data_IF_358825179453
#
_entry.id   IF_358825179453
#
_cell.length_a   1.000
_cell.length_b   1.000
_cell.length_c   1.000
_cell.angle_alpha   90.00
_cell.angle_beta   90.00
_cell.angle_gamma   90.00
#
_symmetry.space_group_name_H-M   'P 1'
#
loop_
_entity.id
_entity.type
_entity.pdbx_description
1 polymer ?
#
# COMPACT_ATOMS: atom_id res chain seq x y z
N UNK A 1 -32.16 24.12 75.26
CA UNK A 1 -33.15 25.42 75.43
C UNK A 1 -33.46 26.19 74.22
N UNK A 2 -34.19 25.55 73.26
CA UNK A 2 -35.94 26.31 73.20
C UNK A 2 -35.84 27.34 72.23
N UNK A 3 -36.45 27.53 71.36
CA UNK A 3 -37.80 26.98 70.83
C UNK A 3 -37.93 27.40 69.43
N UNK A 4 -39.19 26.61 68.63
CA UNK A 4 -40.26 26.63 68.60
C UNK A 4 -40.73 28.48 67.66
N UNK A 5 -41.05 28.59 66.63
CA UNK A 5 -42.55 27.95 66.35
C UNK A 5 -43.28 28.50 64.86
N UNK A 6 -44.13 27.66 64.14
CA UNK A 6 -44.99 27.86 63.74
C UNK A 6 -44.96 28.51 62.56
N UNK A 7 -45.90 28.62 61.59
CA UNK A 7 -46.65 27.50 60.52
C UNK A 7 -47.22 28.27 59.16
N UNK A 8 -47.90 27.23 58.17
CA UNK A 8 -49.42 26.98 58.94
C UNK A 8 -49.32 25.77 57.47
N UNK A 9 -50.17 24.87 57.96
CA UNK A 9 -50.49 23.49 56.85
C UNK A 9 -51.65 23.86 55.93
N UNK A 10 -51.80 23.35 54.32
CA UNK A 10 -52.36 22.37 54.52
C UNK A 10 -52.41 21.71 52.93
N UNK A 11 -53.03 20.28 52.80
CA UNK A 11 -53.11 19.60 52.14
C UNK A 11 -53.42 19.86 50.78
N UNK A 12 -52.90 19.23 49.47
CA UNK A 12 -53.87 18.15 48.55
C UNK A 12 -52.95 17.31 47.83
N UNK A 13 -53.21 16.03 48.15
CA UNK A 13 -53.06 14.94 46.91
C UNK A 13 -53.88 15.47 45.99
N UNK A 14 -52.72 14.79 44.83
CA UNK A 14 -53.09 14.34 43.70
C UNK A 14 -52.33 13.39 43.15
N UNK A 15 -52.30 11.98 43.34
CA UNK A 15 -51.66 10.96 42.60
C UNK A 15 -51.85 11.33 41.19
N UNK A 16 -51.17 11.06 40.28
CA UNK A 16 -51.16 11.23 38.36
C UNK A 16 -50.08 10.41 38.07
N UNK A 17 -50.03 9.12 37.81
CA UNK A 17 -49.51 8.17 37.22
C UNK A 17 -48.59 8.68 36.51
N UNK A 18 -47.03 8.52 36.24
CA UNK A 18 -45.91 8.92 35.28
C UNK A 18 -46.43 7.27 34.53
N UNK A 19 -47.21 7.68 33.94
CA UNK A 19 -47.17 6.48 32.35
C UNK A 19 -45.72 6.95 31.66
N UNK A 20 -45.03 5.73 31.66
CA UNK A 20 -43.67 5.59 31.46
C UNK A 20 -43.94 4.57 29.64
N UNK A 21 -43.70 5.71 28.91
CA UNK A 21 -44.03 4.99 27.55
C UNK A 21 -42.92 4.44 27.44
N UNK A 22 -43.21 3.15 27.64
CA UNK A 22 -41.65 2.72 26.77
C UNK A 22 -42.43 2.64 24.98
N UNK A 23 -41.08 3.06 24.58
CA UNK A 23 -41.26 3.19 22.98
C UNK A 23 -40.74 1.78 23.05
N UNK A 24 -41.51 0.69 22.61
CA UNK A 24 -41.37 -0.43 22.37
C UNK A 24 -40.45 -0.07 20.77
N UNK A 25 -39.23 -0.34 20.50
CA UNK A 25 -38.79 -0.31 18.92
C UNK A 25 -39.26 -1.73 18.04
N UNK A 26 -40.28 -2.09 18.06
CA UNK A 26 -40.56 -3.15 17.42
C UNK A 26 -39.48 -3.27 16.10
N UNK A 27 -38.36 -4.04 16.70
CA UNK A 27 -37.38 -5.03 15.41
C UNK A 27 -38.00 -5.51 14.28
N UNK A 28 -38.59 -4.86 13.46
CA UNK A 28 -39.07 -5.26 12.18
C UNK A 28 -37.94 -6.48 11.75
N UNK A 29 -37.95 -7.91 11.53
CA UNK A 29 -37.51 -8.91 11.28
C UNK A 29 -36.89 -8.68 9.33
N UNK A 30 -36.50 -7.57 8.83
CA UNK A 30 -36.00 -7.16 7.89
C UNK A 30 -35.26 -6.24 7.45
N UNK A 31 -35.17 -5.02 8.38
CA UNK A 31 -34.25 -4.45 8.04
C UNK A 31 -32.54 -5.05 8.39
N UNK A 32 -32.09 -4.91 7.19
CA UNK A 32 -30.19 -5.39 7.56
C UNK A 32 -30.42 -4.27 6.89
N UNK A 33 -29.75 -2.92 8.09
CA UNK A 33 -28.94 -1.61 8.29
C UNK A 33 -27.78 -2.03 7.44
N UNK A 34 -28.00 -1.66 6.07
CA UNK A 34 -26.64 -1.45 5.36
C UNK A 34 -25.58 -0.38 6.52
N UNK A 35 -24.71 -1.27 6.75
CA UNK A 35 -23.74 -0.58 7.46
C UNK A 35 -23.06 0.52 6.81
N UNK A 36 -22.91 1.67 7.47
CA UNK A 36 -22.28 2.55 6.36
C UNK A 36 -21.14 2.20 5.74
N UNK A 37 -20.86 2.37 4.26
CA UNK A 37 -19.89 1.88 3.74
C UNK A 37 -18.53 2.40 4.62
N UNK A 38 -17.64 1.12 4.67
CA UNK A 38 -16.81 1.80 5.18
C UNK A 38 -15.59 2.67 4.82
N UNK A 39 -14.64 3.67 5.53
CA UNK A 39 -13.90 4.90 5.03
C UNK A 39 -12.57 3.91 4.37
N UNK A 40 -13.01 3.49 3.26
CA UNK A 40 -11.82 2.43 2.59
C UNK A 40 -10.63 2.57 2.58
N UNK A 41 -10.17 3.60 2.76
CA UNK A 41 -8.86 4.32 3.08
C UNK A 41 -8.12 4.53 4.34
N UNK A 42 -8.90 4.48 5.30
CA UNK A 42 -8.84 4.26 6.38
C UNK A 42 -8.68 3.07 6.92
N UNK A 43 -9.54 2.05 6.73
CA UNK A 43 -9.85 0.51 6.88
C UNK A 43 -8.48 -0.20 6.45
N UNK A 44 -7.70 0.87 5.39
CA UNK A 44 -6.36 0.00 4.87
C UNK A 44 -5.20 0.41 5.41
N UNK A 45 -5.08 2.18 6.10
CA UNK A 45 -4.43 2.30 7.24
C UNK A 45 -4.92 1.75 8.43
N UNK A 46 -5.74 1.37 9.15
CA UNK A 46 -5.80 0.61 10.30
C UNK A 46 -5.12 -0.71 10.41
N UNK A 47 -5.25 -1.58 8.95
CA UNK A 47 -4.75 -2.75 8.69
C UNK A 47 -3.22 -2.59 8.81
N UNK A 48 -2.51 -1.35 8.40
CA UNK A 48 -1.37 -1.43 7.82
C UNK A 48 -0.26 -1.26 9.30
N UNK A 49 -1.49 -0.04 10.02
CA UNK A 49 -0.66 -0.11 11.40
C UNK A 49 -1.11 -1.18 12.50
N UNK A 50 -2.35 -2.14 12.60
CA UNK A 50 -2.02 -2.80 13.08
C UNK A 50 -1.00 -3.97 13.29
N UNK A 51 -0.61 -4.41 11.58
CA UNK A 51 0.36 -5.38 11.59
C UNK A 51 1.51 -4.62 11.79
N UNK A 52 1.74 -3.51 11.34
CA UNK A 52 3.10 -3.05 11.70
C UNK A 52 3.01 -3.05 13.63
N UNK A 53 2.33 -2.80 14.18
CA UNK A 53 2.39 -2.82 15.62
C UNK A 53 2.32 -4.52 16.23
N UNK A 54 1.88 -4.78 15.57
CA UNK A 54 1.91 -6.74 15.50
C UNK A 54 3.63 -7.21 15.46
N UNK A 55 3.81 -6.67 14.28
CA UNK A 55 5.43 -7.01 13.66
C UNK A 55 6.35 -6.66 14.90
N UNK A 56 6.12 -5.09 14.85
CA UNK A 56 7.29 -4.45 16.31
C UNK A 56 6.74 -4.92 17.85
N UNK A 57 5.86 -5.04 18.12
CA UNK A 57 5.93 -5.99 19.46
C UNK A 57 6.32 -7.64 19.72
N UNK A 58 7.42 -7.93 18.41
CA UNK A 58 8.12 -9.40 18.11
C UNK A 58 9.22 -9.16 17.94
N UNK A 59 9.38 -8.20 17.18
CA UNK A 59 10.60 -7.43 16.50
C UNK A 59 10.53 -6.20 16.58
N UNK A 60 11.14 -5.69 17.55
CA UNK A 60 11.20 -3.96 17.76
C UNK A 60 11.78 -3.21 17.04
N UNK A 61 12.93 -3.47 15.89
CA UNK A 61 13.11 -3.34 14.46
C UNK A 61 11.86 -3.83 13.27
N UNK A 62 11.53 -3.97 13.62
CA UNK A 62 10.17 -5.07 12.06
C UNK A 62 10.25 -3.62 11.62
N UNK A 63 10.45 -4.05 10.26
CA UNK A 63 10.49 -3.02 8.56
C UNK A 63 8.99 -3.45 8.20
N UNK A 64 8.67 -2.47 7.92
CA UNK A 64 7.05 -1.86 6.97
C UNK A 64 7.38 -1.69 5.72
N UNK A 65 7.57 -1.73 5.13
CA UNK A 65 7.55 -1.04 3.53
C UNK A 65 5.81 -1.67 2.79
N UNK A 66 5.81 -0.58 2.34
CA UNK A 66 4.38 -0.37 1.84
C UNK A 66 4.74 0.01 0.24
N UNK A 67 3.97 -1.38 -1.06
CA UNK A 67 4.07 -1.08 -2.41
C UNK A 67 2.63 -0.48 -2.79
N UNK A 68 3.31 0.83 -3.54
CA UNK A 68 2.35 1.77 -3.94
C UNK A 68 1.13 2.23 -2.79
N UNK A 69 0.05 2.59 -3.32
CA UNK A 69 -1.04 3.06 -2.36
C UNK A 69 -0.83 4.83 -1.78
N UNK A 70 -0.12 5.68 -2.29
CA UNK A 70 0.76 6.60 -2.12
C UNK A 70 -0.35 7.97 -1.71
N UNK A 71 -1.81 7.50 -2.08
CA UNK A 71 -2.93 8.22 -1.52
C UNK A 71 -3.33 8.36 -0.29
N UNK A 72 -2.53 7.30 0.37
CA UNK A 72 -3.27 6.59 1.84
C UNK A 72 -2.45 7.50 2.54
N UNK A 73 -1.15 8.40 2.09
CA UNK A 73 -0.48 9.26 3.10
C UNK A 73 -0.74 10.43 3.55
N UNK A 74 -2.17 10.89 2.84
CA UNK A 74 -2.72 12.24 3.31
C UNK A 74 -3.93 11.94 2.94
N UNK A 75 -4.28 13.37 3.94
CA UNK A 75 -5.90 13.62 3.20
C UNK A 75 -6.49 13.17 2.13
N UNK A 76 -7.40 12.98 1.66
CA UNK A 76 -7.84 13.22 0.24
C UNK A 76 -9.27 14.48 0.81
N UNK A 77 -9.43 15.01 -0.86
CA UNK A 77 -10.66 15.73 -0.61
C UNK A 77 -12.03 14.74 0.01
N UNK A 78 -11.93 13.43 -0.71
CA UNK A 78 -12.94 13.02 -0.47
C UNK A 78 -13.29 12.70 0.71
N UNK A 79 -12.07 11.98 2.15
CA UNK A 79 -12.08 11.73 3.13
C UNK A 79 -12.59 13.31 3.68
N UNK A 80 -12.39 14.36 3.25
CA UNK A 80 -12.60 15.71 3.96
C UNK A 80 -14.20 15.99 3.74
N UNK A 81 -14.63 15.58 2.92
CA UNK A 81 -16.17 15.77 2.52
C UNK A 81 -16.93 14.45 3.36
N UNK A 82 -16.76 13.17 3.71
CA UNK A 82 -17.05 12.62 4.43
C UNK A 82 -16.83 12.85 5.81
N UNK A 83 -15.82 13.60 6.60
CA UNK A 83 -16.19 13.99 8.41
C UNK A 83 -17.14 15.14 8.23
N UNK A 84 -17.57 14.53 9.66
CA UNK A 84 -18.78 14.92 10.23
C UNK A 84 -18.34 16.47 10.56
N UNK A 85 -18.84 17.81 9.60
CA UNK A 85 -18.77 19.29 10.04
C UNK A 85 -18.10 19.37 11.56
N UNK A 86 -19.09 18.75 12.71
CA UNK A 86 -18.99 18.89 13.77
C UNK A 86 -18.01 18.87 14.78
N UNK A 87 -17.08 17.87 13.73
CA UNK A 87 -15.89 17.15 14.64
C UNK A 87 -14.21 17.91 15.09
N UNK A 88 -14.54 17.78 16.09
CA UNK A 88 -13.28 18.45 17.14
C UNK A 88 -11.83 18.24 16.63
N UNK A 89 -11.18 17.43 15.67
CA UNK A 89 -10.32 17.41 15.35
C UNK A 89 -10.15 16.98 13.61
N UNK A 90 -10.67 18.35 12.59
CA UNK A 90 -10.48 18.19 10.99
C UNK A 90 -8.81 18.54 10.77
N UNK A 91 -8.39 17.65 9.80
CA UNK A 91 -7.09 17.66 9.14
C UNK A 91 -6.90 18.66 7.96
N UNK A 92 -6.68 18.92 7.34
CA UNK A 92 -6.56 19.96 6.02
C UNK A 92 -6.42 18.60 4.87
N UNK A 93 -7.52 19.24 3.72
CA UNK A 93 -6.64 18.37 2.41
C UNK A 93 -5.08 18.40 2.12
N UNK A 94 -4.38 17.17 1.77
CA UNK A 94 -3.20 17.39 1.74
C UNK A 94 -2.43 17.36 3.00
N UNK A 95 -3.07 16.97 4.46
CA UNK A 95 -2.14 16.69 5.61
C UNK A 95 -2.03 15.51 5.69
N UNK A 96 -0.75 15.24 6.26
CA UNK A 96 -0.48 13.91 6.26
C UNK A 96 -0.48 13.12 6.96
N UNK A 97 -0.94 11.80 7.11
CA UNK A 97 -1.85 10.90 8.14
C UNK A 97 -0.91 10.44 8.73
N UNK A 98 -0.18 11.19 10.10
CA UNK A 98 1.00 10.87 10.89
C UNK A 98 0.73 9.10 11.57
N UNK A 99 -0.30 8.81 11.98
CA UNK A 99 -0.26 7.61 12.53
C UNK A 99 0.02 6.49 11.31
N UNK A 100 -0.41 6.61 10.37
CA UNK A 100 0.10 6.07 8.94
C UNK A 100 1.86 6.10 8.68
N UNK A 101 1.77 7.29 8.46
CA UNK A 101 3.40 7.27 7.94
C UNK A 101 4.51 6.94 9.46
N UNK A 102 4.18 7.04 10.99
CA UNK A 102 4.98 6.49 11.26
C UNK A 102 5.10 5.04 11.81
N UNK A 103 3.82 4.17 10.88
CA UNK A 103 3.59 2.54 10.45
C UNK A 103 4.50 2.57 9.49
N UNK A 104 4.87 3.11 8.73
CA UNK A 104 5.41 2.59 7.58
C UNK A 104 7.06 3.30 7.08
N UNK A 105 8.03 2.27 7.30
CA UNK A 105 9.35 2.40 6.98
C UNK A 105 9.67 2.82 5.67
N UNK A 106 8.89 2.77 4.84
CA UNK A 106 9.75 2.65 3.15
C UNK A 106 8.45 2.55 1.88
N UNK A 107 8.63 2.94 1.51
CA UNK A 107 6.98 3.39 0.15
C UNK A 107 8.08 2.41 -1.05
N UNK A 108 7.54 2.18 -1.74
CA UNK A 108 7.76 0.96 -2.95
C UNK A 108 7.09 1.45 -4.10
N UNK A 109 7.50 2.47 -5.09
CA UNK A 109 6.80 2.35 -6.40
C UNK A 109 7.12 1.80 -7.29
N UNK A 110 6.14 1.32 -8.34
CA UNK A 110 6.39 0.56 -9.92
C UNK A 110 6.67 1.77 -10.54
N UNK A 111 7.83 1.12 -11.63
CA UNK A 111 7.51 2.07 -12.94
C UNK A 111 8.14 3.82 -12.97
N UNK A 112 8.46 3.96 -12.32
CA UNK A 112 8.81 5.72 -11.94
C UNK A 112 9.62 6.17 -12.76
N UNK A 113 10.32 5.97 -13.65
CA UNK A 113 11.39 5.89 -14.97
C UNK A 113 11.27 5.26 -16.04
N UNK A 114 10.70 4.11 -15.77
CA UNK A 114 10.41 2.95 -16.98
C UNK A 114 8.78 2.79 -17.42
N UNK A 115 8.67 2.29 -18.66
CA UNK A 115 7.44 2.10 -19.30
C UNK A 115 6.98 3.57 -19.41
N UNK A 116 5.35 3.73 -18.72
CA UNK A 116 4.55 4.35 -18.81
C UNK A 116 4.69 5.72 -18.47
N UNK A 117 5.82 5.71 -17.37
CA UNK A 117 6.43 7.44 -16.63
C UNK A 117 7.26 7.75 -18.12
N UNK A 118 8.15 7.05 -18.57
CA UNK A 118 9.19 7.29 -19.55
C UNK A 118 8.26 7.92 -20.88
N UNK A 119 7.04 7.07 -21.24
CA UNK A 119 6.90 7.77 -22.69
C UNK A 119 5.77 8.68 -22.68
N UNK A 120 5.02 9.11 -20.58
CA UNK A 120 4.57 10.38 -20.65
C UNK A 120 5.51 11.32 -20.53
N UNK A 121 6.63 11.50 -20.13
CA UNK A 121 7.29 12.62 -20.09
C UNK A 121 8.35 12.44 -21.56
N UNK A 122 8.25 11.47 -22.31
CA UNK A 122 7.95 11.84 -24.46
C UNK A 122 7.63 12.50 -25.00
N UNK A 123 6.55 12.00 -24.35
CA UNK A 123 5.32 12.81 -25.24
C UNK A 123 4.72 14.26 -24.69
N UNK A 124 5.23 14.79 -23.08
CA UNK A 124 5.40 16.03 -22.91
C UNK A 124 5.90 16.90 -23.46
N UNK A 125 7.42 16.27 -23.68
CA UNK A 125 9.07 16.90 -24.65
C UNK A 125 8.00 17.15 -25.55
N UNK A 126 7.84 15.64 -26.39
CA UNK A 126 7.30 16.18 -28.20
C UNK A 126 6.26 17.12 -28.12
N UNK A 127 5.45 17.19 -27.26
CA UNK A 127 4.03 18.26 -27.50
C UNK A 127 4.57 19.42 -27.06
N UNK A 128 5.47 19.53 -25.90
CA UNK A 128 6.52 21.27 -26.10
C UNK A 128 7.09 21.52 -27.14
N UNK A 129 7.99 20.66 -27.52
CA UNK A 129 8.68 21.44 -28.72
C UNK A 129 7.20 21.56 -29.88
N UNK A 130 6.58 20.68 -30.20
CA UNK A 130 5.10 21.17 -31.27
C UNK A 130 4.55 22.62 -30.91
N UNK A 131 4.41 22.71 -29.96
CA UNK A 131 3.73 24.27 -29.37
C UNK A 131 4.81 25.80 -30.00
N UNK A 132 6.09 25.58 -30.01
CA UNK A 132 6.88 26.43 -30.43
C UNK A 132 7.35 26.50 -31.74
N UNK A 133 6.53 25.53 -32.71
CA UNK A 133 7.02 25.40 -34.11
C UNK A 133 5.50 26.29 -34.82
N UNK A 134 4.23 25.89 -34.34
CA UNK A 134 3.12 26.46 -34.42
C UNK A 134 2.96 27.67 -35.08
N UNK A 135 3.07 27.88 -36.83
CA UNK A 135 2.61 29.20 -37.19
C UNK A 135 1.10 29.23 -37.03
N UNK A 136 0.40 30.19 -37.10
CA UNK A 136 -1.16 29.99 -37.12
C UNK A 136 -1.59 29.93 -38.64
N UNK A 137 -2.74 28.79 -38.35
CA UNK A 137 -3.26 28.36 -39.33
C UNK A 137 -4.17 29.09 -39.66
N UNK A 138 -4.80 29.20 -41.29
CA UNK A 138 -5.80 29.94 -41.63
C UNK A 138 -7.33 30.02 -41.13
N UNK A 139 -7.33 29.52 -39.86
CA UNK A 139 -8.55 29.24 -38.98
C UNK A 139 -8.02 29.55 -37.82
N UNK A 140 -7.65 31.16 -37.26
CA UNK A 140 -7.25 31.26 -36.05
C UNK A 140 -8.18 31.41 -34.54
N UNK A 141 -9.12 31.14 -34.66
CA UNK A 141 -10.17 30.76 -33.86
C UNK A 141 -10.05 29.11 -33.19
N UNK A 142 -10.00 28.21 -34.19
CA UNK A 142 -9.97 26.82 -33.82
C UNK A 142 -8.58 26.05 -33.05
N UNK A 143 -7.56 27.09 -34.06
CA UNK A 143 -6.47 27.03 -33.66
C UNK A 143 -6.23 27.48 -32.46
N UNK A 144 -6.78 28.44 -31.89
CA UNK A 144 -6.34 29.03 -30.27
C UNK A 144 -6.83 28.05 -29.36
N UNK A 145 -8.25 27.50 -29.62
CA UNK A 145 -8.73 26.87 -28.84
C UNK A 145 -8.23 25.15 -28.44
N UNK A 146 -7.36 24.81 -29.63
CA UNK A 146 -6.92 23.73 -29.74
C UNK A 146 -5.61 23.60 -28.54
N UNK A 147 -5.16 25.45 -28.72
CA UNK A 147 -3.75 25.14 -27.93
C UNK A 147 -4.30 25.65 -26.71
N UNK A 148 -5.07 26.15 -26.29
CA UNK A 148 -5.66 26.32 -24.64
C UNK A 148 -5.88 25.22 -24.28
N UNK A 149 -6.52 24.10 -24.86
CA UNK A 149 -7.16 23.31 -24.46
C UNK A 149 -5.61 22.49 -24.55
N UNK A 150 -4.91 22.25 -24.87
CA UNK A 150 -3.56 21.67 -24.88
C UNK A 150 -2.73 22.03 -23.56
N UNK A 151 -2.45 23.67 -23.19
CA UNK A 151 -2.06 24.38 -22.26
C UNK A 151 -2.43 23.54 -20.70
N UNK A 152 -4.17 23.82 -21.20
CA UNK A 152 -5.09 23.70 -20.16
C UNK A 152 -4.09 21.85 -19.39
N UNK A 153 -4.09 20.79 -20.46
CA UNK A 153 -3.81 19.57 -19.75
C UNK A 153 -2.54 19.35 -19.48
N UNK A 154 -1.39 20.01 -20.07
CA UNK A 154 -0.20 19.92 -19.46
C UNK A 154 0.07 21.22 -18.28
N UNK A 155 -0.92 22.16 -17.68
CA UNK A 155 -0.49 22.99 -16.90
C UNK A 155 -1.22 21.70 -15.39
N UNK A 156 -2.31 20.68 -16.38
CA UNK A 156 -3.19 19.69 -14.95
C UNK A 156 -1.87 18.94 -15.00
N UNK A 157 -1.08 18.07 -15.87
CA UNK A 157 -0.40 17.31 -16.02
C UNK A 157 0.77 17.90 -15.03
N UNK A 158 1.15 18.74 -15.23
CA UNK A 158 2.57 19.52 -14.04
C UNK A 158 1.88 19.39 -12.94
N UNK A 159 1.18 20.01 -12.71
CA UNK A 159 0.37 20.06 -11.35
C UNK A 159 0.22 18.83 -10.34
N UNK A 160 -0.29 17.74 -11.09
CA UNK A 160 -0.59 16.66 -10.68
C UNK A 160 0.92 15.97 -10.33
N UNK A 161 1.84 16.08 -11.12
CA UNK A 161 3.72 15.35 -11.16
C UNK A 161 4.31 16.18 -9.61
N UNK A 162 4.05 17.58 -9.53
CA UNK A 162 4.29 18.23 -8.69
C UNK A 162 3.83 18.23 -7.39
N UNK A 163 2.75 18.11 -7.35
CA UNK A 163 2.05 17.34 -6.21
C UNK A 163 2.61 15.98 -5.55
N UNK A 164 2.89 14.85 -6.35
CA UNK A 164 3.12 13.85 -6.42
C UNK A 164 4.86 13.79 -5.66
N UNK A 165 5.27 14.72 -6.37
CA UNK A 165 7.06 15.07 -5.81
C UNK A 165 7.10 15.89 -4.78
N UNK A 166 6.49 16.74 -4.26
CA UNK A 166 6.00 17.54 -2.85
C UNK A 166 5.85 15.97 -1.77
N UNK A 167 4.78 15.62 -2.31
CA UNK A 167 4.34 14.33 -1.20
C UNK A 167 5.92 13.81 -0.60
N UNK A 168 6.48 12.94 -1.33
CA UNK A 168 7.82 12.28 -1.92
C UNK A 168 8.29 12.85 -1.32
N UNK A 169 8.50 13.77 -1.04
CA UNK A 169 9.77 15.04 -0.60
C UNK A 169 9.42 15.32 0.98
N UNK A 170 8.02 15.40 1.34
CA UNK A 170 7.86 15.62 2.74
C UNK A 170 7.82 13.78 3.52
N UNK A 171 7.23 12.83 2.96
CA UNK A 171 7.40 11.49 3.11
C UNK A 171 9.01 11.20 3.86
N UNK A 172 9.80 11.72 2.93
CA UNK A 172 11.54 11.36 2.96
C UNK A 172 11.66 12.15 4.41
N UNK A 173 11.24 13.45 4.74
CA UNK A 173 11.11 14.44 5.67
C UNK A 173 10.88 13.71 6.44
N UNK A 174 9.98 12.76 7.00
CA UNK A 174 9.22 11.88 7.88
C UNK A 174 9.88 10.43 7.87
N UNK A 175 10.99 10.35 7.77
CA UNK A 175 11.86 9.58 7.32
C UNK A 175 11.67 7.63 6.56
N UNK A 176 10.34 7.99 5.66
CA UNK A 176 10.11 7.26 4.95
C UNK A 176 10.90 7.18 3.75
N UNK A 177 11.78 5.87 3.55
CA UNK A 177 12.85 5.91 2.66
C UNK A 177 12.00 5.08 1.28
N UNK A 178 12.41 6.06 0.46
CA UNK A 178 11.60 5.67 -1.35
C UNK A 178 12.26 4.87 -1.67
N UNK A 179 12.01 3.83 -2.01
CA UNK A 179 12.09 2.46 -3.20
C UNK A 179 11.53 2.17 -4.48
N UNK A 180 12.08 1.93 -5.60
CA UNK A 180 11.92 1.87 -6.55
C UNK A 180 11.65 0.43 -7.56
N UNK A 181 10.86 0.11 -8.30
CA UNK A 181 11.04 -1.39 -8.81
C UNK A 181 10.73 -0.76 -10.20
N UNK A 182 12.11 -0.70 -11.02
CA UNK A 182 11.59 -0.45 -12.73
C UNK A 182 11.64 -1.50 -13.50
N UNK A 183 10.79 -1.58 -14.26
CA UNK A 183 10.71 -2.93 -14.92
C UNK A 183 10.58 -1.99 -16.61
N UNK A 184 12.21 -2.22 -17.04
CA UNK A 184 12.83 -1.46 -17.95
C UNK A 184 12.29 -2.41 -19.30
N UNK A 185 12.14 -1.88 -20.56
CA UNK A 185 12.67 -2.92 -21.78
C UNK A 185 13.64 -3.16 -22.50
N UNK A 186 14.79 -2.17 -22.51
CA UNK A 186 15.60 -1.94 -23.18
C UNK A 186 16.80 -2.18 -22.29
N UNK A 187 18.16 -2.22 -22.16
CA UNK A 187 19.37 -1.55 -21.63
C UNK A 187 19.45 0.23 -21.50
N UNK A 188 19.22 0.62 -22.35
CA UNK A 188 19.08 1.90 -22.31
C UNK A 188 18.14 2.48 -21.84
N UNK A 189 16.99 2.07 -21.67
CA UNK A 189 15.88 2.81 -20.59
C UNK A 189 16.27 1.94 -19.52
N UNK A 190 16.86 0.92 -19.10
CA UNK A 190 17.30 0.96 -17.69
C UNK A 190 18.45 1.62 -17.32
N UNK A 191 19.61 2.26 -18.20
CA UNK A 191 20.60 3.41 -17.70
C UNK A 191 19.81 4.59 -17.77
N UNK A 192 18.86 4.93 -18.46
CA UNK A 192 18.15 6.17 -18.01
C UNK A 192 17.65 6.18 -16.17
N UNK A 193 16.42 4.98 -15.91
CA UNK A 193 16.15 4.55 -15.00
C UNK A 193 16.76 4.95 -13.43
N UNK A 194 18.26 4.10 -13.40
CA UNK A 194 18.91 5.01 -12.59
C UNK A 194 19.09 5.82 -12.37
N UNK A 195 19.41 6.91 -13.57
CA UNK A 195 20.25 8.04 -13.11
C UNK A 195 18.99 9.39 -13.02
N UNK A 196 17.60 8.81 -13.12
CA UNK A 196 16.27 9.08 -12.66
C UNK A 196 16.00 9.05 -11.14
N UNK A 197 15.83 7.28 -11.00
CA UNK A 197 15.78 6.79 -9.26
C UNK A 197 16.91 7.62 -8.53
N UNK A 198 18.36 7.52 -8.96
CA UNK A 198 19.12 8.07 -8.01
C UNK A 198 19.32 9.78 -7.97
N UNK A 199 18.89 10.62 -9.09
CA UNK A 199 18.64 11.88 -8.80
C UNK A 199 17.25 11.96 -7.71
N UNK A 200 16.29 11.19 -7.65
CA UNK A 200 15.27 11.12 -6.58
C UNK A 200 15.99 10.65 -5.38
N UNK A 201 17.48 10.27 -4.99
CA UNK A 201 17.37 9.11 -3.40
C UNK A 201 16.17 8.51 -3.76
N UNK A 202 16.03 7.45 -4.34
CA UNK A 202 15.26 6.51 -4.63
C UNK A 202 16.68 5.06 -4.44
N UNK A 203 15.91 4.26 -3.42
CA UNK A 203 16.78 2.76 -3.82
C UNK A 203 16.37 1.63 -4.95
N UNK A 204 16.89 1.88 -5.69
CA UNK A 204 15.96 0.98 -7.26
C UNK A 204 16.57 -0.11 -7.68
N UNK A 205 15.23 -1.23 -7.68
CA UNK A 205 15.99 -2.21 -8.36
C UNK A 205 15.26 -2.13 -10.15
N UNK A 206 16.51 -2.25 -10.99
CA UNK A 206 15.95 -2.17 -12.34
C UNK A 206 16.37 -3.61 -12.80
N UNK A 207 15.19 -3.80 -13.63
CA UNK A 207 14.55 -4.96 -14.34
C UNK A 207 14.75 -4.66 -16.22
N UNK A 208 15.50 -5.57 -16.30
CA UNK A 208 15.07 -5.92 -17.97
C UNK A 208 14.45 -6.96 -18.40
N UNK A 209 13.20 -7.20 -17.63
CA UNK A 209 12.43 -8.60 -17.98
C UNK A 209 10.67 -8.01 -18.71
N UNK A 210 10.88 -8.62 -19.89
CA UNK A 210 9.12 -8.25 -20.84
C UNK A 210 7.93 -9.38 -19.88
N UNK A 211 8.68 -10.05 -18.93
CA UNK A 211 7.78 -10.90 -18.32
C UNK A 211 6.96 -9.99 -16.92
N UNK A 212 8.01 -9.42 -16.09
CA UNK A 212 7.38 -8.68 -15.14
C UNK A 212 6.95 -9.18 -13.88
N UNK A 213 7.53 -10.22 -13.87
CA UNK A 213 6.82 -11.11 -12.98
C UNK A 213 7.92 -11.93 -11.58
N UNK A 214 8.74 -10.78 -11.54
CA UNK A 214 9.62 -10.63 -10.60
C UNK A 214 10.05 -12.10 -10.27
N UNK A 215 10.58 -12.89 -11.38
CA UNK A 215 11.21 -14.55 -11.25
C UNK A 215 12.49 -14.94 -10.91
N UNK A 216 13.72 -13.34 -11.39
CA UNK A 216 14.66 -13.22 -11.89
C UNK A 216 15.08 -13.28 -10.65
N UNK A 217 16.27 -14.23 -10.28
CA UNK A 217 17.67 -14.08 -9.65
C UNK A 217 19.05 -13.37 -10.06
N UNK A 218 19.19 -11.74 -10.59
CA UNK A 218 20.28 -11.58 -11.44
C UNK A 218 21.69 -11.88 -10.55
N UNK A 219 22.12 -13.24 -10.94
CA UNK A 219 23.82 -13.44 -10.30
C UNK A 219 24.96 -12.74 -10.79
N UNK A 220 24.64 -11.89 -11.69
CA UNK A 220 25.74 -10.80 -12.02
C UNK A 220 26.26 -10.12 -11.51
N UNK A 221 27.61 -9.78 -10.68
CA UNK A 221 27.83 -8.57 -9.44
C UNK A 221 26.74 -7.39 -9.45
N UNK A 222 25.83 -7.24 -8.59
CA UNK A 222 25.01 -6.27 -8.53
C UNK A 222 26.16 -4.73 -8.74
N UNK A 223 26.06 -3.75 -9.40
CA UNK A 223 26.64 -2.80 -9.42
C UNK A 223 26.53 -2.02 -8.11
N UNK A 224 27.51 -1.68 -7.05
CA UNK A 224 27.08 -1.36 -5.83
C UNK A 224 27.39 -2.42 -5.04
N UNK A 225 27.81 -3.32 -5.13
CA UNK A 225 27.89 -4.71 -4.02
C UNK A 225 28.37 -3.79 -2.92
N UNK A 226 28.07 -4.22 -1.26
CA UNK A 226 28.52 -3.33 -0.52
C UNK A 226 28.60 -4.69 0.78
N UNK A 227 30.11 -4.83 0.97
CA UNK A 227 30.29 -5.54 2.08
C UNK A 227 29.83 -5.34 3.45
N UNK A 228 29.70 -4.26 3.83
CA UNK A 228 29.03 -4.19 5.01
C UNK A 228 27.64 -5.00 5.67
N UNK A 229 27.82 -5.46 6.96
CA UNK A 229 26.28 -5.50 7.69
C UNK A 229 25.77 -4.74 7.31
N UNK A 230 24.22 -5.01 7.18
CA UNK A 230 23.07 -3.71 6.60
C UNK A 230 22.16 -4.57 8.20
N UNK A 231 21.87 -3.48 9.21
CA UNK A 231 20.99 -4.17 10.28
C UNK A 231 19.71 -2.97 10.45
N UNK A 232 19.77 -1.96 9.16
CA UNK A 232 18.64 -1.41 9.26
C UNK A 232 18.23 -1.01 7.99
N UNK A 233 17.09 -0.65 7.42
CA UNK A 233 16.40 0.12 6.10
C UNK A 233 17.46 1.16 5.41
N UNK A 234 18.26 1.97 6.41
CA UNK A 234 18.65 3.37 5.93
C UNK A 234 19.86 2.98 5.73
N UNK A 235 20.71 1.49 5.89
CA UNK A 235 21.96 1.21 5.78
C UNK A 235 21.84 0.28 4.16
N UNK A 236 21.22 -0.01 3.74
CA UNK A 236 20.71 -0.43 2.56
C UNK A 236 20.85 0.29 0.96
N UNK A 237 21.92 -0.23 0.44
CA UNK A 237 22.82 0.44 -0.88
C UNK A 237 22.00 -0.02 -2.21
N UNK A 238 21.63 -1.59 -1.77
CA UNK A 238 20.92 -2.28 -2.90
C UNK A 238 19.76 -3.06 -2.69
N UNK A 239 18.82 -3.36 -3.29
CA UNK A 239 17.87 -4.29 -2.98
C UNK A 239 17.74 -5.54 -4.09
N UNK A 240 17.24 -6.78 -4.12
CA UNK A 240 16.49 -7.65 -5.12
C UNK A 240 15.44 -8.00 -4.33
N UNK A 241 14.54 -8.04 -5.71
CA UNK A 241 12.63 -8.05 -5.60
C UNK A 241 12.53 -9.97 -6.07
N UNK A 242 12.01 -11.00 -5.59
CA UNK A 242 12.08 -11.81 -5.73
C UNK A 242 10.26 -12.55 -5.45
N UNK A 243 9.35 -12.04 -6.34
CA UNK A 243 8.13 -12.76 -5.01
C UNK A 243 7.24 -13.90 -6.58
N UNK A 244 7.77 -14.39 -7.48
CA UNK A 244 7.56 -15.62 -8.16
C UNK A 244 8.61 -16.31 -8.38
N UNK A 245 8.27 -17.65 -7.24
CA UNK A 245 9.72 -18.51 -7.15
C UNK A 245 9.66 -19.73 -8.11
N UNK A 246 8.32 -19.66 -8.76
CA UNK A 246 8.11 -21.24 -9.89
C UNK A 246 9.25 -21.58 -10.64
N UNK A 247 10.08 -20.25 -11.15
CA UNK A 247 11.12 -20.74 -11.71
C UNK A 247 12.54 -21.58 -11.07
N UNK A 248 12.27 -21.69 -10.03
CA UNK A 248 13.26 -22.80 -9.58
C UNK A 248 12.01 -24.00 -9.35
N UNK A 249 12.99 -25.23 -9.30
CA UNK A 249 12.31 -26.36 -9.59
C UNK A 249 12.28 -27.09 -8.14
N UNK A 250 12.81 -26.81 -7.17
CA UNK A 250 12.93 -27.12 -5.49
C UNK A 250 12.96 -25.58 -4.75
N UNK A 251 11.86 -25.69 -3.35
CA UNK A 251 12.82 -24.41 -2.65
C UNK A 251 14.03 -24.34 -1.95
N UNK A 252 14.86 -25.16 -2.15
CA UNK A 252 16.18 -25.74 -1.56
C UNK A 252 16.99 -24.42 -2.38
N UNK A 253 16.73 -25.08 -3.94
CA UNK A 253 17.31 -24.17 -4.97
C UNK A 253 17.03 -22.71 -4.76
N UNK A 254 16.08 -22.22 -4.72
CA UNK A 254 15.59 -20.91 -4.51
C UNK A 254 16.47 -20.14 -3.84
N UNK A 255 16.12 -21.23 -2.33
CA UNK A 255 16.99 -20.22 -1.13
C UNK A 255 18.38 -20.21 -1.42
N UNK A 256 19.20 -21.14 -2.18
CA UNK A 256 20.66 -21.31 -1.87
C UNK A 256 20.62 -20.21 -3.03
N UNK A 257 19.94 -20.10 -4.12
CA UNK A 257 19.89 -18.54 -5.25
C UNK A 257 20.37 -17.15 -4.81
N UNK A 258 19.91 -17.50 -3.37
CA UNK A 258 19.69 -16.20 -2.69
C UNK A 258 21.31 -16.05 -1.95
N UNK A 259 21.75 -17.19 -2.17
CA UNK A 259 23.58 -17.47 -1.38
C UNK A 259 23.85 -16.42 -1.73
N UNK A 260 23.92 -16.72 -3.45
CA UNK A 260 25.08 -16.21 -4.33
C UNK A 260 24.93 -14.52 -4.94
N UNK A 261 24.32 -13.79 -3.80
CA UNK A 261 23.71 -12.42 -4.03
C UNK A 261 24.55 -11.60 -2.91
N UNK A 262 24.94 -10.46 -3.14
CA UNK A 262 25.06 -9.33 -2.37
C UNK A 262 24.21 -8.23 -2.36
N UNK A 263 22.98 -8.68 -2.32
CA UNK A 263 22.06 -7.36 -2.11
C UNK A 263 22.30 -6.94 -0.57
N UNK A 264 21.67 -5.46 -0.73
CA UNK A 264 21.56 -5.23 0.93
C UNK A 264 20.79 -5.48 1.64
N UNK A 265 19.46 -6.03 1.12
CA UNK A 265 18.32 -6.35 0.92
C UNK A 265 17.34 -6.84 0.25
N UNK A 266 16.50 -8.16 0.68
CA UNK A 266 15.72 -9.17 -0.03
C UNK A 266 14.19 -8.81 0.35
N UNK A 267 13.18 -8.74 -0.79
CA UNK A 267 12.17 -8.78 -0.95
C UNK A 267 11.95 -9.94 -1.24
N UNK A 268 10.96 -11.01 -0.58
CA UNK A 268 10.91 -12.35 -1.28
C UNK A 268 9.13 -12.83 -0.54
N UNK A 269 8.58 -13.94 -1.82
CA UNK A 269 7.29 -14.53 -0.95
C UNK A 269 8.01 -15.59 -0.17
N UNK A 270 7.24 -15.51 1.02
CA UNK A 270 7.83 -16.82 2.37
C UNK A 270 7.00 -17.88 1.72
N UNK A 271 6.62 -18.40 0.54
CA UNK A 271 6.16 -19.36 0.53
C UNK A 271 6.89 -19.64 -1.39
N UNK A 272 7.77 -20.65 -1.39
CA UNK A 272 7.88 -21.37 -3.04
C UNK A 272 6.99 -21.52 -3.56
N UNK A 273 6.50 -21.19 -4.38
CA UNK A 273 5.31 -21.37 -5.75
C UNK A 273 4.30 -21.25 -4.95
N UNK A 274 4.17 -19.67 -3.93
CA UNK A 274 3.02 -19.66 -3.04
C UNK A 274 2.29 -20.55 -2.26
N UNK A 275 2.81 -21.71 -1.81
CA UNK A 275 2.50 -23.06 -1.03
C UNK A 275 2.87 -23.29 -0.12
N UNK A 276 4.55 -23.38 -0.68
CA UNK A 276 5.81 -24.49 0.00
C UNK A 276 6.48 -23.24 1.62
N UNK A 277 5.97 -23.33 2.84
CA UNK A 277 6.22 -22.27 3.32
C UNK A 277 7.82 -22.52 3.28
N UNK A 278 8.85 -21.40 3.16
CA UNK A 278 10.31 -21.33 3.55
C UNK A 278 9.90 -21.63 5.25
N UNK A 279 10.75 -22.03 5.72
CA UNK A 279 11.87 -22.18 7.05
C UNK A 279 12.23 -21.04 7.78
N UNK A 280 12.50 -21.60 9.21
CA UNK A 280 13.14 -20.25 10.18
C UNK A 280 14.68 -20.39 9.67
N UNK A 281 15.39 -21.29 9.30
CA UNK A 281 16.81 -21.72 8.98
C UNK A 281 16.84 -21.34 7.47
N UNK A 282 16.38 -21.23 6.65
CA UNK A 282 15.97 -21.12 5.16
C UNK A 282 16.01 -19.56 5.24
N UNK A 283 15.38 -18.82 5.96
CA UNK A 283 15.43 -17.21 5.82
C UNK A 283 16.45 -16.73 6.68
N UNK A 284 17.32 -17.09 7.79
CA UNK A 284 18.53 -17.42 8.48
C UNK A 284 19.72 -17.43 7.28
N UNK A 285 19.23 -18.16 6.38
CA UNK A 285 20.82 -18.76 5.67
C UNK A 285 20.50 -17.05 4.45
N UNK A 286 19.41 -17.05 3.83
CA UNK A 286 18.83 -15.75 3.06
C UNK A 286 19.39 -14.41 3.72
N UNK A 287 19.50 -14.69 4.92
CA UNK A 287 19.97 -13.36 5.92
C UNK A 287 21.45 -13.04 5.61
N UNK A 288 22.23 -14.08 4.91
CA UNK A 288 23.66 -13.70 4.58
C UNK A 288 23.75 -13.80 3.20
N UNK A 289 24.74 -12.51 3.04
CA UNK A 289 25.03 -12.21 1.32
C UNK A 289 26.21 -13.43 1.27
N UNK A 290 26.54 -13.04 -0.04
CA UNK A 290 27.62 -14.21 -0.50
C UNK A 290 28.92 -13.66 -0.21
N UNK A 291 29.21 -12.64 0.45
CA UNK A 291 30.53 -12.20 0.99
C UNK A 291 30.55 -12.46 2.66
N UNK A 292 29.47 -13.42 3.00
CA UNK A 292 29.74 -13.54 4.61
C UNK A 292 28.52 -12.51 5.23
N UNK A 293 28.52 -11.33 5.00
CA UNK A 293 27.91 -10.14 6.36
C UNK A 293 26.71 -10.26 5.53
N UNK A 294 25.95 -9.71 6.64
CA UNK A 294 24.28 -10.07 7.83
C UNK A 294 23.82 -8.42 5.94
N UNK A 295 22.39 -9.37 5.43
CA UNK A 295 21.52 -8.21 4.87
C UNK A 295 20.23 -8.68 5.07
N UNK A 296 19.32 -7.62 4.89
CA UNK A 296 17.34 -7.87 5.16
C UNK A 296 16.72 -8.97 4.63
N UNK A 297 16.24 -9.14 4.64
CA UNK A 297 15.23 -10.09 4.40
C UNK A 297 13.38 -9.81 5.17
N UNK A 298 12.56 -9.36 3.86
CA UNK A 298 11.48 -8.69 3.82
C UNK A 298 10.50 -10.07 2.88
N UNK A 299 9.57 -10.11 4.32
CA UNK A 299 8.46 -11.18 3.13
C UNK A 299 7.43 -10.08 2.30
N UNK A 300 6.64 -10.45 1.33
CA UNK A 300 5.54 -10.07 0.67
C UNK A 300 4.09 -10.34 1.56
N UNK A 301 3.15 -9.46 1.64
CA UNK A 301 1.75 -10.02 2.24
C UNK A 301 1.27 -9.18 1.45
N UNK A 302 -0.14 -9.53 0.60
CA UNK A 302 -0.89 -8.77 0.32
C UNK A 302 -2.34 -8.83 0.96
N UNK A 303 -2.70 -7.13 1.04
CA UNK A 303 -4.02 -6.94 2.19
C UNK A 303 -5.33 -7.26 1.80
N UNK A 304 -5.46 -7.25 0.33
CA UNK A 304 -6.61 -6.96 -0.51
C UNK A 304 -6.82 -7.92 -1.43
N UNK A 305 -6.13 -8.94 -1.55
CA UNK A 305 -6.58 -10.50 -2.58
C UNK A 305 -6.10 -11.53 -1.92
N UNK A 306 -7.55 -12.33 -1.79
CA UNK A 306 -6.88 -13.28 -1.84
C UNK A 306 -6.51 -14.53 -3.39
N UNK A 307 -5.53 -15.94 -2.89
CA UNK A 307 -5.11 -16.00 -3.56
C UNK A 307 -5.40 -17.38 -3.68
N UNK A 308 -5.79 -18.22 -4.35
CA UNK A 308 -6.25 -19.34 -4.18
C UNK A 308 -5.14 -20.45 -4.26
N UNK A 309 -4.05 -20.20 -4.51
CA UNK A 309 -2.59 -21.17 -4.28
C UNK A 309 -2.40 -20.80 -2.94
N UNK A 310 -2.43 -20.42 -1.83
CA UNK A 310 -2.22 -20.19 -0.20
C UNK A 310 -3.27 -21.03 0.50
N UNK A 311 -2.23 -21.27 1.49
CA UNK A 311 -2.37 -21.98 2.55
C UNK A 311 -3.83 -21.84 3.10
N UNK A 312 -4.15 -20.50 3.04
CA UNK A 312 -5.76 -20.08 3.58
C UNK A 312 -6.74 -20.25 3.23
N UNK A 313 -6.39 -20.65 1.57
CA UNK A 313 -7.71 -20.96 0.53
C UNK A 313 -8.36 -21.88 0.66
N UNK A 314 -9.63 -22.09 1.09
CA UNK A 314 -10.71 -23.34 1.02
C UNK A 314 -11.06 -22.95 -0.44
N UNK A 315 -10.84 -24.57 -1.06
CA UNK A 315 -11.66 -24.84 -2.14
C UNK A 315 -13.06 -24.69 -2.27
N UNK A 316 -14.00 -24.90 -1.31
CA UNK A 316 -15.35 -24.92 -1.39
C UNK A 316 -16.11 -23.38 -1.63
N UNK A 317 -14.91 -22.35 -1.28
CA UNK A 317 -14.87 -21.02 -1.61
C UNK A 317 -15.47 -20.71 -2.93
N UNK A 318 -16.56 -19.85 -2.65
CA UNK A 318 -16.78 -18.95 -4.07
C UNK A 318 -17.04 -17.82 -3.48
N UNK A 319 -17.56 -17.16 -4.87
CA UNK A 319 -17.42 -15.57 -4.76
C UNK A 319 -19.02 -14.95 -4.28
N UNK A 320 -18.71 -14.42 -3.29
CA UNK A 320 -20.27 -13.68 -2.03
C UNK A 320 -19.81 -14.74 -1.44
N UNK A 321 -19.03 -15.82 -0.98
CA UNK A 321 -19.01 -16.76 0.15
C UNK A 321 -17.63 -17.53 0.31
N UNK A 322 -16.91 -17.10 1.22
CA UNK A 322 -17.21 -16.32 2.50
C UNK A 322 -17.79 -14.15 1.68
N UNK A 323 -18.64 -14.15 2.33
CA UNK A 323 -19.09 -12.30 2.26
C UNK A 323 -17.97 -11.41 1.85
N UNK A 324 -16.63 -11.59 2.12
CA UNK A 324 -16.09 -10.76 2.28
C UNK A 324 -15.03 -11.26 0.66
N UNK A 325 -15.19 -12.63 -0.04
CA UNK A 325 -14.57 -12.54 -1.30
C UNK A 325 -15.21 -11.86 -2.57
N UNK A 326 -15.08 -11.00 -3.19
CA UNK A 326 -15.89 -9.80 -3.45
C UNK A 326 -16.02 -10.48 -5.06
N UNK A 327 -14.66 -10.50 -5.72
CA UNK A 327 -14.68 -10.68 -7.37
C UNK A 327 -13.70 -10.97 -7.81
N UNK A 328 -13.29 -11.80 -9.04
CA UNK A 328 -11.86 -12.64 -9.35
C UNK A 328 -11.27 -10.72 -9.76
N UNK A 329 -10.19 -11.14 -10.14
CA UNK A 329 -9.01 -10.31 -10.87
C UNK A 329 -8.86 -10.99 -12.24
N UNK A 330 -9.98 -10.34 -13.10
CA UNK A 330 -8.81 -10.87 -14.52
C UNK A 330 -7.44 -10.96 -15.20
N UNK A 331 -6.67 -9.93 -14.63
CA UNK A 331 -5.46 -9.50 -14.67
C UNK A 331 -4.31 -10.54 -13.99
N UNK A 332 -5.00 -11.18 -12.98
CA UNK A 332 -4.15 -11.99 -11.87
C UNK A 332 -4.95 -13.42 -11.68
N UNK A 333 -5.02 -14.39 -12.90
CA UNK A 333 -5.68 -15.60 -12.55
C UNK A 333 -5.09 -16.28 -11.31
N UNK A 334 -6.38 -16.59 -10.91
CA UNK A 334 -6.32 -17.37 -9.39
C UNK A 334 -6.51 -16.39 -8.32
N UNK A 335 -6.40 -15.21 -8.37
CA UNK A 335 -6.82 -13.89 -7.63
C UNK A 335 -7.69 -13.56 -7.53
N UNK A 336 -8.32 -12.91 -6.00
CA UNK A 336 -9.96 -12.73 -6.02
C UNK A 336 -9.92 -11.75 -4.96
N UNK A 337 -10.32 -10.42 -5.15
CA UNK A 337 -10.50 -9.37 -4.78
C UNK A 337 -11.70 -9.28 -3.34
N UNK A 338 -10.83 -8.75 -2.04
CA UNK A 338 -11.51 -8.53 -0.96
C UNK A 338 -12.08 -7.80 -0.13
N UNK A 339 -13.11 -7.73 0.46
CA UNK A 339 -13.55 -6.72 1.59
C UNK A 339 -12.46 -6.71 2.58
N UNK A 340 -11.50 -6.17 2.45
CA UNK A 340 -10.15 -5.79 3.03
C UNK A 340 -10.78 -5.29 4.36
N UNK A 341 -11.95 -4.81 4.43
CA UNK A 341 -12.41 -4.14 5.96
C UNK A 341 -12.75 -5.45 6.49
N UNK A 342 -13.15 -6.37 6.13
CA UNK A 342 -14.09 -7.38 6.96
C UNK A 342 -13.43 -7.94 7.89
N UNK A 343 -13.58 -8.34 9.10
CA UNK A 343 -13.20 -8.79 10.48
C UNK A 343 -12.40 -10.27 9.98
N UNK A 344 -13.34 -11.24 9.26
CA UNK A 344 -13.01 -12.34 9.29
C UNK A 344 -11.59 -12.55 8.10
N UNK A 345 -11.51 -11.04 7.31
CA UNK A 345 -10.40 -11.49 6.23
C UNK A 345 -9.15 -10.87 6.75
N UNK A 346 -9.62 -9.75 7.96
CA UNK A 346 -7.81 -9.44 8.80
C UNK A 346 -7.75 -10.99 9.69
N UNK A 347 -8.60 -11.66 10.37
CA UNK A 347 -8.10 -12.66 10.57
C UNK A 347 -7.26 -14.06 9.91
N UNK A 348 -7.16 -14.06 8.37
CA UNK A 348 -6.71 -14.59 8.03
C UNK A 348 -5.64 -13.86 7.75
N UNK A 349 -5.26 -12.82 7.59
CA UNK A 349 -4.07 -12.01 7.33
C UNK A 349 -3.31 -11.80 9.17
N UNK A 350 -4.21 -11.42 9.79
CA UNK A 350 -3.46 -11.97 11.57
C UNK A 350 -2.64 -13.11 11.46
N UNK A 351 -3.05 -14.05 10.71
CA UNK A 351 -2.20 -15.70 11.23
C UNK A 351 -1.11 -15.47 9.74
N UNK A 352 -1.69 -15.01 8.79
CA UNK A 352 -0.17 -14.97 7.24
C UNK A 352 0.75 -14.07 8.59
N UNK A 353 0.63 -12.81 8.90
CA UNK A 353 1.10 -12.37 9.11
C UNK A 353 2.13 -12.91 10.60
N UNK A 354 1.41 -13.53 11.73
CA UNK A 354 2.06 -14.23 12.66
C UNK A 354 2.99 -15.28 11.83
N UNK A 355 2.43 -16.15 10.96
CA UNK A 355 3.50 -17.14 10.06
C UNK A 355 5.00 -16.78 9.66
N UNK A 356 4.34 -15.37 8.74
CA UNK A 356 5.78 -14.73 8.43
C UNK A 356 6.94 -13.82 9.78
N UNK A 357 6.51 -13.82 10.53
CA UNK A 357 6.91 -13.33 11.83
C UNK A 357 7.96 -14.96 12.31
N UNK A 358 7.05 -15.46 12.15
CA UNK A 358 7.35 -17.36 12.86
C UNK A 358 8.84 -17.62 11.97
N UNK A 359 8.48 -17.39 10.53
CA UNK A 359 9.98 -17.58 10.29
C UNK A 359 11.11 -16.19 10.03
N UNK A 360 11.36 -15.64 10.79
CA UNK A 360 12.21 -14.93 11.51
C UNK A 360 13.06 -13.64 10.41
N UNK A 361 11.32 -13.18 9.19
CA UNK A 361 12.39 -12.14 8.53
C UNK A 361 12.00 -10.82 9.15
N UNK A 362 13.06 -10.06 8.95
CA UNK A 362 13.48 -8.61 9.43
C UNK A 362 12.26 -7.84 9.41
N UNK A 363 11.45 -7.80 8.34
CA UNK A 363 10.06 -6.96 7.90
C UNK A 363 9.41 -7.40 7.09
N UNK A 364 8.31 -6.89 6.71
CA UNK A 364 7.22 -7.22 5.56
C UNK A 364 7.02 -5.79 4.48
N UNK A 365 6.82 -6.05 2.99
CA UNK A 365 6.17 -5.56 1.95
C UNK A 365 4.64 -5.88 1.83
N UNK A 366 3.81 -4.76 2.18
CA UNK A 366 2.02 -4.68 2.31
C UNK A 366 1.96 -4.45 0.69
N UNK A 367 1.08 -5.07 0.45
CA UNK A 367 0.90 -4.66 -0.93
C UNK A 367 -0.83 -4.76 -1.16
N UNK A 368 -1.38 -4.27 -2.26
CA UNK A 368 -2.63 -4.06 -2.54
C UNK A 368 -3.07 -3.00 -1.99
N UNK A 369 -2.66 -1.85 -1.88
CA UNK A 369 -2.94 -0.63 -1.41
C UNK A 369 -3.84 0.28 -2.01
N UNK A 370 -3.89 0.32 -3.13
CA UNK A 370 -5.18 1.12 -4.40
C UNK A 370 -5.97 0.40 -4.56
N UNK A 371 -6.38 -0.56 -3.88
CA UNK A 371 -7.72 -1.23 -3.62
C UNK A 371 -9.05 -0.69 -3.24
N UNK A 372 -8.77 0.18 -2.67
CA UNK A 372 -10.01 0.97 -2.23
C UNK A 372 -10.36 2.40 -3.30
N UNK A 373 -9.74 2.46 -4.51
CA UNK A 373 -10.02 3.17 -5.37
C UNK A 373 -11.33 2.30 -6.32
N UNK A 374 -11.38 0.93 -5.86
CA UNK A 374 -12.14 0.41 -6.73
C UNK A 374 -13.09 0.29 -6.34
N UNK A 375 -13.40 0.49 -4.67
CA UNK A 375 -15.19 0.75 -4.36
C UNK A 375 -15.41 1.70 -3.77
N UNK A 376 -13.83 2.80 -3.62
CA UNK A 376 -14.53 4.12 -4.08
C UNK A 376 -15.58 4.88 -4.84
N UNK A 377 -14.91 4.70 -6.29
CA UNK A 377 -15.14 5.04 -7.43
C UNK A 377 -15.62 3.42 -8.46
N UNK A 378 -16.37 2.78 -8.42
CA UNK A 378 -17.34 1.42 -8.81
C UNK A 378 -17.23 1.17 -10.64
N UNK A 379 -16.87 2.78 -11.28
CA UNK A 379 -16.52 3.29 -12.98
C UNK A 379 -15.23 2.15 -12.94
N UNK A 380 -15.51 1.42 -14.17
CA UNK A 380 -14.46 0.28 -14.59
C UNK A 380 -13.41 1.21 -15.24
N UNK A 381 -12.23 0.65 -15.03
CA UNK A 381 -10.89 1.29 -16.05
C UNK A 381 -11.04 1.83 -17.56
#
# INVERSE_FOLDING_TARGET
>A
MAGGDRGIYFLRKHSSLCLALALTICAFPGVVWAQPAPEYRGALRDTVETLARYGRSRHPDFIVLVRGGLDLFQKSRREALLEDPDGARRQPVGGLQLSYVRAVNGLVLDDTACGAALEREREAREMTERLKVTKPAANALFAEIEANRQKAEQAKLAAALNAETNLLDRLKTEGVRLLAIEHCRTPEEAAMARRKTAGREMLATILVDPSRRLDLIDSARASHENADPVLSLGAARTFMVVLDSRRFNRQEMFVEAFGLTNHDLLIIDGFHGKKDSLTFDEIRRAQFKRVGTRRLVLARLNLTLAEAERFYWNPAWRIGQPEWLAAPLPEQAGAVRVRYWHPAWKGVLGVYMQGLVDLGVDGVMLEGLEAFQHFEDPSPP
#
